data_IF_543557293118
#
_entry.id   IF_543557293118
#
_cell.length_a   1.000
_cell.length_b   1.000
_cell.length_c   1.000
_cell.angle_alpha   90.00
_cell.angle_beta   90.00
_cell.angle_gamma   90.00
#
_symmetry.space_group_name_H-M   'P 1'
#
loop_
_entity.id
_entity.type
_entity.pdbx_description
1 polymer ?
#
# COMPACT_ATOMS: atom_id res chain seq x y z
N UNK A 1 -8.86 55.01 -10.81
CA UNK A 1 -9.76 53.84 -10.87
C UNK A 1 -9.60 52.72 -11.92
N UNK A 2 -8.91 52.70 -13.01
CA UNK A 2 -8.68 51.89 -13.73
C UNK A 2 -7.39 50.81 -13.69
N UNK A 3 -5.88 51.55 -13.14
CA UNK A 3 -5.21 51.29 -12.71
C UNK A 3 -5.32 49.91 -11.15
N UNK A 4 -6.00 50.52 -10.24
CA UNK A 4 -6.57 49.66 -9.20
C UNK A 4 -7.18 47.96 -9.87
N UNK A 5 -8.34 48.43 -11.18
CA UNK A 5 -8.67 47.36 -11.67
C UNK A 5 -7.89 46.18 -12.24
N UNK A 6 -6.77 47.25 -12.75
CA UNK A 6 -6.01 46.11 -13.94
C UNK A 6 -5.07 45.27 -12.50
N UNK A 7 -4.39 46.13 -11.75
CA UNK A 7 -3.48 45.49 -10.49
C UNK A 7 -4.06 44.13 -9.71
N UNK A 8 -5.30 44.75 -9.36
CA UNK A 8 -6.75 43.32 -8.79
C UNK A 8 -6.49 42.23 -9.79
N UNK A 9 -7.04 42.23 -11.38
CA UNK A 9 -6.79 41.40 -12.56
C UNK A 9 -5.93 40.80 -12.41
N UNK A 10 -4.64 41.38 -12.15
CA UNK A 10 -3.27 40.91 -12.40
C UNK A 10 -3.34 39.96 -11.29
N UNK A 11 -2.99 40.29 -10.11
CA UNK A 11 -3.31 39.77 -8.96
C UNK A 11 -4.03 38.15 -8.78
N UNK A 12 -5.33 38.19 -9.09
CA UNK A 12 -6.16 37.22 -9.12
C UNK A 12 -5.27 35.67 -10.41
N UNK A 13 -4.72 36.41 -11.29
CA UNK A 13 -4.33 35.17 -12.31
C UNK A 13 -3.24 34.49 -12.01
N UNK A 14 -2.06 35.50 -10.77
CA UNK A 14 -0.87 34.97 -10.56
C UNK A 14 -1.48 34.14 -9.48
N UNK A 15 -2.54 34.12 -8.62
CA UNK A 15 -2.82 33.48 -7.31
C UNK A 15 -3.89 32.30 -8.57
N UNK A 16 -4.31 32.53 -9.27
CA UNK A 16 -4.57 30.83 -10.03
C UNK A 16 -3.78 30.15 -10.46
N UNK A 17 -3.20 30.95 -11.15
CA UNK A 17 -2.13 30.64 -11.59
C UNK A 17 -1.11 29.54 -10.79
N UNK A 18 -0.90 30.06 -9.61
CA UNK A 18 0.12 29.74 -8.59
C UNK A 18 -0.42 28.75 -7.39
N UNK A 19 -1.43 28.14 -7.50
CA UNK A 19 -2.54 27.24 -6.86
C UNK A 19 -2.52 26.02 -7.98
N UNK A 20 -2.78 26.15 -9.53
CA UNK A 20 -2.62 25.34 -10.32
C UNK A 20 -1.57 24.39 -10.44
N UNK A 21 -0.30 25.29 -10.12
CA UNK A 21 0.76 24.39 -10.05
C UNK A 21 1.00 23.60 -8.55
N UNK A 22 0.57 24.32 -7.85
CA UNK A 22 0.66 23.54 -6.36
C UNK A 22 -0.14 22.05 -6.88
N UNK A 23 -1.36 21.87 -7.36
CA UNK A 23 -2.09 21.13 -7.26
C UNK A 23 -1.71 19.54 -8.06
N UNK A 24 -0.46 20.02 -9.67
CA UNK A 24 -1.07 18.67 -10.68
C UNK A 24 0.53 17.86 -9.91
N UNK A 25 0.98 17.58 -8.54
CA UNK A 25 1.66 16.61 -7.94
C UNK A 25 0.42 15.15 -6.78
N UNK A 26 -0.70 15.50 -7.72
CA UNK A 26 -1.52 14.30 -7.05
C UNK A 26 -0.80 12.70 -7.32
N UNK A 27 -0.02 12.17 -6.46
CA UNK A 27 0.19 11.24 -6.64
C UNK A 27 -1.01 10.60 -6.58
N UNK A 28 -0.82 9.24 -7.48
CA UNK A 28 -2.24 8.59 -8.16
C UNK A 28 -2.04 7.48 -6.93
N UNK A 29 -2.81 7.42 -6.35
CA UNK A 29 -2.67 6.10 -4.77
C UNK A 29 -3.41 5.47 -5.91
N UNK A 30 -2.93 4.06 -6.44
CA UNK A 30 -3.14 3.13 -6.65
C UNK A 30 -3.23 2.32 -5.32
N UNK A 31 -4.43 1.81 -5.10
CA UNK A 31 -5.46 0.72 -4.53
C UNK A 31 -4.26 -0.66 -4.34
N UNK A 32 -3.42 -0.71 -5.70
CA UNK A 32 -2.31 -2.00 -5.50
C UNK A 32 -0.99 -1.68 -5.63
N UNK A 33 -0.10 -3.11 -5.55
CA UNK A 33 1.25 -3.27 -6.01
C UNK A 33 1.13 -2.40 -7.14
N UNK A 34 1.96 -1.63 -7.46
CA UNK A 34 2.75 -1.48 -9.20
C UNK A 34 4.16 -1.60 -9.18
N UNK A 35 4.67 -2.14 -8.10
CA UNK A 35 6.23 -2.32 -7.91
C UNK A 35 6.56 -3.29 -6.54
N UNK A 36 7.29 -4.18 -6.17
CA UNK A 36 7.36 -5.20 -5.45
C UNK A 36 8.81 -5.18 -4.61
N UNK A 37 8.86 -5.18 -3.45
CA UNK A 37 10.05 -5.71 -2.97
C UNK A 37 10.34 -7.05 -2.89
N UNK A 38 11.95 -6.94 -3.53
CA UNK A 38 12.85 -8.78 -2.93
C UNK A 38 13.65 -8.15 -1.13
N UNK A 39 13.19 -7.37 -0.59
CA UNK A 39 14.48 -7.17 1.12
C UNK A 39 13.32 -7.94 1.75
N UNK A 40 13.56 -8.69 2.66
CA UNK A 40 13.43 -9.31 3.70
C UNK A 40 12.62 -8.71 5.11
N UNK A 41 10.92 -9.18 4.82
CA UNK A 41 10.34 -8.60 5.83
C UNK A 41 10.52 -8.83 7.13
N UNK A 42 11.07 -8.18 8.43
CA UNK A 42 11.53 -8.28 9.63
C UNK A 42 10.27 -8.66 10.35
N UNK A 43 9.03 -7.69 9.81
CA UNK A 43 8.32 -7.73 10.96
C UNK A 43 7.03 -8.30 10.72
N UNK A 44 6.53 -8.54 12.39
CA UNK A 44 5.11 -9.86 12.56
C UNK A 44 4.06 -9.69 10.76
N UNK A 45 3.73 -10.33 10.24
CA UNK A 45 2.24 -10.69 9.48
C UNK A 45 0.91 -10.68 10.63
N UNK A 46 0.09 -10.47 10.26
CA UNK A 46 -1.01 -9.83 10.97
C UNK A 46 -2.03 -10.85 9.47
N UNK A 47 -1.80 -11.12 8.40
CA UNK A 47 -2.26 -11.81 7.22
C UNK A 47 -1.86 -11.36 5.98
N UNK A 48 -2.02 -12.29 4.88
CA UNK A 48 -1.20 -11.99 3.72
C UNK A 48 -1.99 -12.01 2.98
N UNK A 49 -2.45 -11.71 1.50
CA UNK A 49 -2.76 -11.76 0.22
C UNK A 49 -2.47 -11.84 -1.31
N UNK A 50 -2.32 -12.26 -2.08
CA UNK A 50 -2.45 -12.84 -3.31
C UNK A 50 -2.50 -11.81 -4.24
N UNK A 51 -2.04 -10.84 -5.27
CA UNK A 51 -2.55 -9.97 -5.85
C UNK A 51 -2.11 -10.51 -6.67
N UNK A 52 -3.20 -10.82 -8.42
CA UNK A 52 -2.99 -11.19 -9.47
C UNK A 52 -2.62 -10.04 -10.61
N UNK A 53 -1.43 -10.19 -11.40
CA UNK A 53 -1.26 -8.89 -12.39
C UNK A 53 -2.24 -8.44 -13.36
N UNK A 54 -2.92 -7.43 -13.19
CA UNK A 54 -3.56 -6.23 -14.02
C UNK A 54 -3.07 -5.08 -14.35
N UNK A 55 -2.65 -4.88 -15.25
CA UNK A 55 -1.98 -3.70 -15.33
C UNK A 55 -2.65 -2.30 -14.73
N UNK A 56 -1.87 -1.33 -14.06
CA UNK A 56 -0.75 -0.97 -13.59
C UNK A 56 -0.03 -2.08 -12.52
N UNK A 57 -1.38 -2.90 -11.64
CA UNK A 57 -0.88 -3.63 -10.80
C UNK A 57 0.43 -4.89 -11.25
N UNK A 58 1.06 -5.02 -10.50
CA UNK A 58 1.93 -6.54 -10.57
C UNK A 58 1.69 -7.67 -9.74
N UNK A 59 1.99 -8.61 -10.45
CA UNK A 59 1.76 -9.72 -9.76
C UNK A 59 2.48 -10.02 -8.45
N UNK A 60 1.90 -9.79 -6.98
CA UNK A 60 2.69 -9.41 -6.04
C UNK A 60 2.07 -10.82 -4.55
N UNK A 61 2.77 -10.98 -3.74
CA UNK A 61 2.39 -11.33 -1.98
C UNK A 61 1.84 -10.33 -1.27
N UNK A 62 1.42 -9.57 -1.27
CA UNK A 62 0.52 -8.17 -0.02
C UNK A 62 1.07 -8.90 1.39
N UNK A 63 1.57 -8.48 2.27
CA UNK A 63 1.92 -8.80 4.03
C UNK A 63 1.12 -7.71 4.28
N UNK A 64 0.20 -8.37 5.19
CA UNK A 64 -0.33 -6.93 6.23
C UNK A 64 0.31 -7.00 7.48
N UNK A 65 0.91 -6.00 7.80
CA UNK A 65 1.73 -5.56 8.85
C UNK A 65 1.22 -4.66 9.66
N UNK A 66 1.67 -4.20 10.94
CA UNK A 66 0.74 -3.15 12.00
C UNK A 66 1.05 -2.29 11.39
N UNK A 67 1.85 -1.79 10.13
CA UNK A 67 2.19 -0.38 9.91
C UNK A 67 1.86 -0.70 8.29
N UNK A 68 0.58 -1.19 8.35
CA UNK A 68 0.31 -1.51 6.46
C UNK A 68 1.23 -2.40 5.83
N UNK A 69 0.39 -2.39 4.61
CA UNK A 69 0.55 -3.46 3.44
C UNK A 69 2.07 -3.86 2.80
N UNK A 70 2.61 -4.66 2.57
CA UNK A 70 4.30 -4.63 2.12
C UNK A 70 3.96 -5.45 1.18
N UNK A 71 4.23 -4.83 -0.15
CA UNK A 71 4.06 -5.51 -1.49
C UNK A 71 5.62 -6.34 -1.75
N UNK A 72 5.61 -8.09 -1.50
CA UNK A 72 6.51 -8.63 -1.75
C UNK A 72 6.79 -9.47 -2.95
N UNK A 73 7.69 -9.94 -4.06
CA UNK A 73 8.06 -10.57 -5.08
C UNK A 73 7.88 -11.57 -4.52
N UNK A 74 6.43 -12.30 -4.79
CA UNK A 74 6.40 -13.65 -5.20
C UNK A 74 7.00 -15.36 -5.50
N UNK A 75 8.30 -14.21 -6.38
CA UNK A 75 9.40 -15.77 -6.51
C UNK A 75 9.99 -15.82 -5.65
N UNK A 76 10.55 -14.82 -4.45
CA UNK A 76 11.58 -14.95 -3.67
C UNK A 76 10.79 -16.25 -2.32
N UNK A 77 11.63 -17.66 -2.25
CA UNK A 77 11.95 -17.79 -1.43
C UNK A 77 11.47 -17.77 -0.29
N UNK A 78 12.15 -16.74 0.30
CA UNK A 78 11.74 -16.29 1.83
C UNK A 78 10.20 -15.66 1.83
N UNK A 79 9.63 -15.23 0.68
CA UNK A 79 8.45 -15.23 0.83
C UNK A 79 7.12 -16.43 1.32
N UNK A 80 7.50 -17.44 0.09
CA UNK A 80 7.24 -18.48 0.24
C UNK A 80 6.92 -19.21 1.42
N UNK A 81 8.39 -19.51 2.21
CA UNK A 81 8.49 -20.06 3.24
C UNK A 81 7.83 -19.08 4.66
N UNK A 82 7.22 -17.64 4.80
CA UNK A 82 6.65 -16.73 5.65
C UNK A 82 5.69 -17.13 5.15
N UNK A 83 4.45 -17.30 3.78
CA UNK A 83 3.51 -18.11 3.84
C UNK A 83 2.94 -19.19 4.56
N UNK A 84 3.87 -20.17 4.17
CA UNK A 84 3.88 -21.23 4.66
C UNK A 84 4.23 -21.34 6.50
N UNK A 85 4.77 -21.12 7.27
CA UNK A 85 5.14 -20.42 8.54
C UNK A 85 3.65 -19.67 9.27
N UNK A 86 3.24 -18.90 8.13
CA UNK A 86 1.96 -18.24 8.61
C UNK A 86 0.50 -19.17 8.76
N UNK A 87 0.76 -19.81 7.56
CA UNK A 87 -0.57 -20.69 7.85
C UNK A 87 -0.41 -21.81 8.84
N UNK A 88 0.80 -22.18 8.87
CA UNK A 88 1.15 -23.28 9.85
C UNK A 88 0.68 -22.87 11.24
N UNK A 89 1.38 -21.55 11.37
CA UNK A 89 1.04 -21.01 12.55
C UNK A 89 -0.99 -20.76 13.21
N UNK A 90 -1.27 -20.38 11.89
CA UNK A 90 -3.01 -20.51 12.29
C UNK A 90 -3.62 -21.56 12.75
N UNK A 91 -2.87 -22.81 12.07
CA UNK A 91 -3.77 -24.12 12.19
C UNK A 91 -3.64 -24.17 13.69
N UNK A 92 -1.96 -24.56 14.15
CA UNK A 92 -1.85 -24.88 15.38
C UNK A 92 -2.52 -23.75 16.38
N UNK A 93 -2.98 -22.52 15.73
CA UNK A 93 -3.88 -21.53 16.83
C UNK A 93 -5.26 -22.14 16.97
N UNK A 94 -5.80 -22.52 15.78
CA UNK A 94 -7.26 -23.34 15.60
C UNK A 94 -7.40 -24.49 16.23
N UNK A 95 -6.28 -25.41 16.18
CA UNK A 95 -5.92 -26.52 17.05
C UNK A 95 -6.01 -26.32 18.91
N UNK A 96 -5.34 -25.14 19.07
CA UNK A 96 -5.25 -25.06 20.36
C UNK A 96 -6.82 -24.68 21.04
N UNK A 97 -7.46 -23.87 20.08
CA UNK A 97 -8.78 -23.11 20.77
C UNK A 97 -9.66 -24.29 20.76
N UNK A 98 -9.52 -24.95 19.79
CA UNK A 98 -10.42 -26.21 19.33
C UNK A 98 -10.30 -26.96 21.26
N UNK A 99 -9.15 -27.83 21.45
CA UNK A 99 -9.33 -28.49 22.91
C UNK A 99 -8.99 -27.41 23.75
N UNK A 100 -8.69 -26.11 24.18
CA UNK A 100 -9.58 -25.34 24.91
C UNK A 100 -11.30 -25.24 25.41
N UNK A 101 -11.88 -25.66 24.14
CA UNK A 101 -13.12 -25.59 24.26
C UNK A 101 -14.28 -26.87 24.75
N UNK A 102 -13.47 -28.14 24.45
CA UNK A 102 -13.65 -29.01 24.55
C UNK A 102 -13.44 -29.65 26.31
N UNK A 103 -12.78 -28.84 27.11
CA UNK A 103 -12.38 -29.10 28.45
C UNK A 103 -13.24 -27.88 29.51
#
# INVERSE_FOLDING_TARGET
METRRILMRSLVVVVIASVIWTIADAEMVYSCCTQVSTAKLKEPIIGYRMQEKSLPCVKAIIFQTARGDFCSDWKQQWVQRKVLQFIKAQRNKRHATTTNIIH
#
